data_IF_289538479067
#
_entry.id   IF_289538479067
#
_cell.length_a   1.000
_cell.length_b   1.000
_cell.length_c   1.000
_cell.angle_alpha   90.00
_cell.angle_beta   90.00
_cell.angle_gamma   90.00
#
_symmetry.space_group_name_H-M   'P 1'
#
loop_
_entity.id
_entity.type
_entity.pdbx_description
1 polymer ?
#
# COMPACT_ATOMS: atom_id res chain seq x y z
N UNK A 1 -1.08 -17.21 4.78
CA UNK A 1 -1.79 -16.20 4.65
C UNK A 1 -1.54 -14.70 5.88
N UNK A 2 -1.60 -13.41 5.43
CA UNK A 2 -1.45 -12.98 6.28
C UNK A 2 -2.19 -11.54 5.62
N UNK A 3 -2.88 -10.58 6.76
CA UNK A 3 -3.97 -9.58 6.24
C UNK A 3 -3.33 -8.17 7.44
N UNK A 4 -3.44 -7.13 6.36
CA UNK A 4 -2.96 -6.13 7.07
C UNK A 4 -3.93 -4.91 7.08
N UNK A 5 -4.19 -4.12 7.90
CA UNK A 5 -4.97 -3.07 7.55
C UNK A 5 -3.93 -1.75 8.00
N UNK A 6 -4.80 -0.52 7.58
CA UNK A 6 -3.34 0.35 7.99
C UNK A 6 -4.75 2.15 7.67
N UNK A 7 -4.24 3.15 8.00
CA UNK A 7 -5.11 4.22 7.90
C UNK A 7 -5.27 4.13 6.65
N UNK A 8 -4.70 4.61 5.05
CA UNK A 8 -4.97 4.57 3.83
C UNK A 8 -3.89 3.19 3.27
N UNK A 9 -4.65 2.51 1.93
CA UNK A 9 -4.28 2.03 1.04
C UNK A 9 -3.72 2.81 -0.15
N UNK A 10 -3.02 3.17 -0.68
CA UNK A 10 -2.24 3.56 -2.04
C UNK A 10 -2.55 2.50 -2.81
N UNK A 11 -3.07 2.68 -4.11
CA UNK A 11 -2.89 1.71 -5.29
C UNK A 11 -2.57 2.42 -6.43
N UNK A 12 -1.37 2.39 -7.41
CA UNK A 12 -1.30 2.99 -8.48
C UNK A 12 -2.65 3.34 -9.32
N UNK A 13 -3.04 4.27 -9.76
CA UNK A 13 -4.26 4.81 -10.99
C UNK A 13 -5.08 4.49 -10.33
N UNK A 14 -5.95 4.26 -9.22
CA UNK A 14 -6.54 4.43 -8.31
C UNK A 14 -6.66 5.54 -6.97
N UNK A 15 -5.39 5.60 -6.56
CA UNK A 15 -5.69 6.76 -5.47
C UNK A 15 -5.26 6.12 -3.81
N UNK A 16 -5.87 6.63 -3.01
CA UNK A 16 -5.89 6.43 -2.14
C UNK A 16 -7.35 6.16 -1.53
N UNK A 17 -7.33 4.87 -0.76
CA UNK A 17 -8.41 4.16 -0.19
C UNK A 17 -8.27 4.39 1.51
N UNK A 18 -9.58 4.83 1.97
CA UNK A 18 -9.36 4.66 3.64
C UNK A 18 -9.63 3.59 4.07
N UNK A 19 -8.69 2.94 5.00
CA UNK A 19 -9.26 1.70 6.26
C UNK A 19 -9.22 0.26 5.38
N UNK A 20 -8.11 0.23 4.51
CA UNK A 20 -8.27 -1.23 3.25
C UNK A 20 -7.63 -2.22 3.90
N UNK A 21 -7.76 -3.56 3.82
CA UNK A 21 -7.12 -4.55 4.36
C UNK A 21 -6.62 -4.94 2.99
N UNK A 22 -4.94 -5.33 3.18
CA UNK A 22 -4.06 -6.11 2.38
C UNK A 22 -3.81 -7.05 2.24
N UNK A 23 -4.22 -8.75 1.80
CA UNK A 23 -4.12 -9.53 1.90
C UNK A 23 -3.01 -10.46 1.03
N UNK A 24 -2.00 -10.53 1.94
CA UNK A 24 -0.64 -11.38 1.16
C UNK A 24 -0.77 -13.36 1.32
N UNK A 25 -0.57 -13.45 0.53
CA UNK A 25 -0.29 -15.00 0.24
C UNK A 25 1.33 -15.30 -0.67
N UNK A 26 1.86 -16.48 -0.51
CA UNK A 26 2.75 -16.60 -1.04
C UNK A 26 3.78 -15.25 -1.93
N UNK A 27 4.22 -14.37 -0.89
CA UNK A 27 4.76 -13.19 -1.04
C UNK A 27 4.07 -12.07 -1.70
N UNK A 28 2.97 -12.21 -2.72
CA UNK A 28 2.36 -11.53 -3.58
C UNK A 28 0.58 -11.15 -2.55
N UNK A 29 0.07 -9.68 -3.40
CA UNK A 29 -1.02 -9.60 -2.86
C UNK A 29 -2.11 -10.41 -3.46
N UNK A 30 -2.76 -11.65 -2.97
CA UNK A 30 -4.00 -11.95 -3.39
C UNK A 30 -5.48 -11.01 -3.69
N UNK A 31 -5.89 -10.04 -2.69
CA UNK A 31 -6.53 -9.48 -2.47
C UNK A 31 -6.91 -8.13 -1.59
N UNK A 32 -7.93 -7.31 -2.03
CA UNK A 32 -8.07 -5.65 -1.31
C UNK A 32 -9.34 -5.67 -0.86
N UNK A 33 -9.87 -5.25 0.15
CA UNK A 33 -11.32 -5.26 0.83
C UNK A 33 -11.00 -4.63 1.85
N UNK A 34 -12.21 -3.80 2.20
CA UNK A 34 -12.79 -2.94 3.06
C UNK A 34 -12.71 -3.57 4.92
N UNK A 35 -11.86 -2.81 5.42
CA UNK A 35 -11.46 -3.49 6.88
C UNK A 35 -13.12 -3.78 8.03
N UNK A 36 -14.37 -2.99 7.38
CA UNK A 36 -15.32 -3.53 8.15
C UNK A 36 -16.30 -4.86 7.53
N UNK A 37 -15.16 -5.90 6.40
CA UNK A 37 -15.53 -7.11 6.35
C UNK A 37 -15.01 -7.99 7.34
N UNK A 38 -15.47 -8.07 7.97
CA UNK A 38 -15.34 -8.91 9.53
C UNK A 38 -14.18 -9.93 8.83
N UNK A 39 -12.94 -9.82 9.57
CA UNK A 39 -11.98 -10.90 8.92
C UNK A 39 -10.78 -11.11 10.24
N UNK A 40 -10.87 -12.75 11.32
CA UNK A 40 -10.60 -12.41 12.05
C UNK A 40 -9.05 -12.52 11.73
N UNK A 41 -7.85 -11.90 12.68
CA UNK A 41 -6.74 -11.78 12.31
C UNK A 41 -6.28 -11.44 11.00
N UNK A 42 -6.65 -9.48 11.49
CA UNK A 42 -5.90 -8.59 10.96
C UNK A 42 -5.10 -7.83 11.68
N UNK A 43 -4.23 -7.40 10.94
CA UNK A 43 -2.83 -6.99 12.13
C UNK A 43 -3.17 -5.40 11.26
N UNK A 44 -2.99 -4.35 12.73
CA UNK A 44 -3.18 -3.10 12.45
C UNK A 44 -1.48 -2.76 11.98
N UNK A 45 -1.18 -1.90 10.70
CA UNK A 45 0.13 -1.56 10.98
C UNK A 45 -0.05 0.43 10.61
N UNK A 46 0.73 1.11 12.23
CA UNK A 46 0.26 2.41 11.79
C UNK A 46 1.15 2.90 10.72
N UNK A 47 0.75 3.96 10.01
CA UNK A 47 0.84 4.76 8.56
C UNK A 47 0.19 4.36 7.70
N UNK A 48 0.13 4.00 6.47
CA UNK A 48 0.19 4.07 4.99
C UNK A 48 0.48 2.79 4.63
N UNK A 49 -0.06 2.01 3.89
CA UNK A 49 0.31 0.75 2.64
C UNK A 49 0.64 1.32 1.29
N UNK A 50 1.71 0.83 0.58
CA UNK A 50 1.69 1.34 -0.63
C UNK A 50 1.73 0.24 -1.22
N UNK A 51 1.35 -0.17 -2.63
CA UNK A 51 1.55 -0.99 -3.22
C UNK A 51 2.09 -0.83 -4.75
N UNK A 52 3.37 -1.26 -5.03
CA UNK A 52 4.18 -1.76 -6.19
C UNK A 52 3.95 -3.06 -6.58
N UNK A 53 4.06 -2.69 -8.37
CA UNK A 53 4.35 -4.07 -9.34
C UNK A 53 5.77 -4.54 -8.35
N UNK A 54 6.29 -5.81 -8.63
CA UNK A 54 7.05 -6.30 -8.58
C UNK A 54 8.51 -5.96 -9.53
N UNK A 55 7.38 -6.04 -10.48
CA UNK A 55 8.62 -5.06 -11.58
C UNK A 55 8.89 -3.79 -11.57
N UNK A 56 8.86 -2.94 -10.68
CA UNK A 56 8.70 -1.78 -9.82
C UNK A 56 9.92 -1.56 -8.99
N UNK A 57 9.90 -2.55 -8.44
CA UNK A 57 11.04 -2.89 -7.19
C UNK A 57 12.15 -3.46 -7.82
N UNK A 58 13.38 -2.78 -7.50
CA UNK A 58 14.61 -3.06 -8.20
C UNK A 58 15.27 -4.13 -7.51
N UNK A 59 16.29 -5.02 -8.18
CA UNK A 59 16.82 -6.04 -7.54
C UNK A 59 18.27 -5.53 -6.69
N UNK A 60 18.92 -4.33 -6.75
CA UNK A 60 19.09 -3.77 -5.62
C UNK A 60 18.20 -3.26 -5.00
N UNK A 61 17.64 -3.66 -3.53
CA UNK A 61 16.66 -3.07 -3.12
C UNK A 61 16.92 -2.34 -2.25
N UNK A 62 17.39 -0.61 -2.57
CA UNK A 62 17.49 -0.01 -1.70
C UNK A 62 16.47 0.53 -0.89
N UNK A 63 16.05 0.49 0.43
CA UNK A 63 14.91 1.43 0.78
C UNK A 63 14.74 3.11 0.60
N UNK A 64 15.73 3.50 0.89
CA UNK A 64 15.85 5.03 0.72
C UNK A 64 15.86 5.56 -0.37
N UNK A 65 16.57 4.95 -1.62
CA UNK A 65 16.35 5.17 -3.09
C UNK A 65 14.70 4.56 -3.50
N UNK A 66 14.49 3.74 -3.17
CA UNK A 66 12.88 3.27 -3.05
C UNK A 66 11.95 4.30 -2.59
N UNK A 67 12.29 5.01 -1.76
CA UNK A 67 10.95 5.65 -1.42
C UNK A 67 11.36 7.15 -1.92
N UNK A 68 12.51 7.74 -2.01
CA UNK A 68 13.46 8.83 -2.51
C UNK A 68 12.66 8.82 -4.03
N UNK A 69 12.87 7.92 -5.39
CA UNK A 69 12.92 7.79 -6.35
C UNK A 69 11.70 7.49 -7.44
N UNK A 70 10.85 6.51 -6.27
CA UNK A 70 9.84 5.18 -6.99
C UNK A 70 8.34 6.21 -5.96
N UNK A 71 8.38 5.87 -4.96
CA UNK A 71 7.53 6.49 -4.01
C UNK A 71 6.78 7.86 -4.12
N UNK A 72 7.70 8.56 -3.67
CA UNK A 72 7.48 9.73 -3.37
C UNK A 72 6.84 10.66 -4.31
N UNK A 73 7.36 10.52 -5.86
CA UNK A 73 6.96 11.03 -6.70
C UNK A 73 5.04 10.98 -7.08
N UNK A 74 4.99 9.16 -6.65
CA UNK A 74 4.02 8.35 -7.08
C UNK A 74 2.79 8.96 -6.12
N UNK A 75 2.94 9.78 -5.23
CA UNK A 75 2.03 10.24 -4.15
C UNK A 75 1.98 11.38 -4.15
N UNK A 76 3.01 12.61 -4.89
CA UNK A 76 2.17 13.49 -5.36
C UNK A 76 1.35 13.91 -6.02
N UNK A 77 0.19 13.30 -7.04
CA UNK A 77 -0.22 13.43 -7.87
C UNK A 77 -1.95 12.28 -7.60
N UNK A 78 -2.32 12.51 -6.53
CA UNK A 78 -2.69 11.30 -6.11
C UNK A 78 -4.36 11.91 -5.53
N UNK A 79 -5.52 11.29 -5.89
CA UNK A 79 -6.47 11.74 -5.18
C UNK A 79 -6.82 10.83 -4.15
N UNK A 80 -8.25 10.93 -3.33
CA UNK A 80 -8.73 9.93 -1.81
C UNK A 80 -9.93 9.92 -3.01
N UNK A 81 -10.21 8.31 -2.57
CA UNK A 81 -11.34 7.84 -3.39
C UNK A 81 -11.66 6.99 -2.08
N UNK A 82 -13.29 7.41 -2.04
CA UNK A 82 -13.88 7.13 -1.00
C UNK A 82 -14.98 5.81 -1.39
N UNK A 83 -14.65 5.58 -2.43
CA UNK A 83 -15.62 4.25 -3.03
C UNK A 83 -14.46 2.96 -3.37
N UNK A 84 -14.84 2.03 -3.65
CA UNK A 84 -13.92 0.89 -4.09
C UNK A 84 -14.28 0.42 -5.22
N UNK A 85 -13.64 0.88 -5.87
CA UNK A 85 -14.28 0.26 -7.48
C UNK A 85 -14.05 -1.00 -7.75
N UNK A 86 -14.87 -1.72 -8.66
CA UNK A 86 -15.59 -3.13 -8.87
C UNK A 86 -14.19 -3.67 -9.00
N UNK A 87 -13.26 -3.26 -9.84
CA UNK A 87 -12.07 -3.57 -11.03
C UNK A 87 -10.71 -3.46 -10.11
N UNK A 88 -10.84 -3.28 -8.61
CA UNK A 88 -9.79 -3.22 -8.00
C UNK A 88 -8.79 -4.57 -7.79
N UNK A 89 -9.96 -5.40 -7.26
CA UNK A 89 -9.31 -7.21 -7.54
C UNK A 89 -9.02 -8.06 -8.83
N UNK A 90 -9.59 -7.38 -9.62
CA UNK A 90 -8.88 -7.34 -11.05
C UNK A 90 -7.80 -6.62 -11.42
N UNK A 91 -7.72 -5.37 -10.87
CA UNK A 91 -5.84 -5.01 -11.39
C UNK A 91 -5.06 -5.83 -9.85
N UNK A 92 -5.49 -6.21 -9.24
CA UNK A 92 -4.50 -7.25 -8.30
C UNK A 92 -3.84 -8.25 -8.73
N UNK A 93 -4.98 -9.14 -9.28
CA UNK A 93 -4.83 -10.36 -9.88
C UNK A 93 -3.97 -10.34 -11.51
N UNK A 94 -3.82 -9.28 -12.23
CA UNK A 94 -3.49 -8.81 -13.02
C UNK A 94 -1.54 -8.85 -13.12
N UNK A 95 -1.09 -8.71 -11.81
CA UNK A 95 0.54 -9.01 -11.83
C UNK A 95 0.41 -9.26 -10.05
N UNK A 96 2.12 -8.93 -10.29
CA UNK A 96 2.48 -9.19 -8.66
C UNK A 96 2.66 -7.79 -7.82
N UNK A 97 2.16 -7.88 -6.56
CA UNK A 97 1.88 -6.40 -6.13
C UNK A 97 3.20 -7.09 -4.91
N UNK A 98 3.89 -5.87 -4.53
CA UNK A 98 4.57 -5.68 -3.13
C UNK A 98 3.96 -4.82 -2.25
N UNK A 99 3.98 -5.06 -0.95
CA UNK A 99 3.15 -4.23 -0.03
C UNK A 99 4.15 -3.56 0.74
N UNK A 100 4.40 -1.91 0.65
CA UNK A 100 5.45 -1.21 1.68
C UNK A 100 4.50 -0.29 2.55
N UNK A 101 5.28 -0.38 3.82
CA UNK A 101 4.88 0.44 4.83
C UNK A 101 5.10 1.74 4.67
N UNK A 102 4.70 2.75 5.33
CA UNK A 102 5.47 4.00 5.37
C UNK A 102 5.14 4.22 6.60
N UNK A 103 5.94 4.46 7.94
CA UNK A 103 5.77 5.22 9.06
C UNK A 103 7.10 5.98 9.36
N UNK A 104 7.13 7.27 9.81
CA UNK A 104 5.72 7.94 10.46
C UNK A 104 4.80 8.50 9.59
N UNK A 105 3.86 9.00 8.89
CA UNK A 105 3.31 9.60 7.73
C UNK A 105 2.88 10.82 8.14
N UNK A 106 2.71 12.18 7.60
CA UNK A 106 2.12 13.05 7.28
C UNK A 106 -0.02 12.49 6.83
N UNK A 107 -0.73 12.83 7.45
CA UNK A 107 -1.81 12.70 7.01
C UNK A 107 -2.63 13.76 6.92
N UNK A 108 -2.36 14.88 7.33
CA UNK A 108 -2.81 16.30 7.00
C UNK A 108 -2.25 16.29 5.10
N UNK A 109 -1.18 16.58 5.16
CA UNK A 109 -0.21 17.15 3.80
C UNK A 109 -0.38 15.69 3.02
N UNK A 110 -0.78 14.73 3.38
CA UNK A 110 -0.73 13.25 2.37
C UNK A 110 0.44 12.76 2.26
N UNK A 111 1.52 13.01 3.21
CA UNK A 111 2.61 12.70 2.39
C UNK A 111 3.72 12.23 2.97
N UNK A 112 4.99 11.42 3.13
CA UNK A 112 6.04 11.15 3.87
C UNK A 112 6.61 12.35 4.76
N UNK A 113 6.82 12.26 6.15
CA UNK A 113 8.16 13.08 7.09
C UNK A 113 9.29 12.86 6.58
N UNK A 114 10.32 13.48 6.68
CA UNK A 114 11.72 13.03 6.57
C UNK A 114 12.31 12.01 7.25
N UNK A 115 11.63 11.69 8.40
CA UNK A 115 11.98 10.75 8.87
C UNK A 115 11.21 9.19 8.98
N UNK A 116 10.57 9.25 8.16
CA UNK A 116 9.21 8.19 7.56
C UNK A 116 10.55 7.32 6.90
N UNK A 117 10.25 5.94 7.27
CA UNK A 117 10.92 4.52 6.76
C UNK A 117 10.33 3.80 6.36
N UNK A 118 10.48 2.76 5.11
CA UNK A 118 10.08 2.06 4.73
C UNK A 118 10.60 0.63 4.81
N UNK A 119 8.84 -0.33 5.07
CA UNK A 119 9.31 -1.09 5.48
C UNK A 119 8.31 -2.53 4.42
N UNK A 120 8.52 -3.47 4.00
CA UNK A 120 8.12 -4.48 3.57
C UNK A 120 6.93 -5.03 4.15
N UNK A 121 5.92 -5.43 3.76
CA UNK A 121 4.92 -6.13 4.11
C UNK A 121 4.91 -7.64 3.67
N UNK A 122 5.11 -8.96 4.59
CA UNK A 122 5.20 -10.59 4.34
C UNK A 122 4.24 -10.97 4.80
#
# INVERSE_FOLDING_TARGET
>A
MKRFASHYLFLPEHGWMKQMVVEIENDNVSRIFPLSEESERVQWMPGVSVLLSDTDVTKDFNREAMLADKIRPLLAETKIVDYIASDMNVVIMQKKWVVFRLFPFDFTEMQPYSATKLAILR
#
